data_IF_936810309649
#
_entry.id   IF_936810309649
#
_cell.length_a   1.000
_cell.length_b   1.000
_cell.length_c   1.000
_cell.angle_alpha   90.00
_cell.angle_beta   90.00
_cell.angle_gamma   90.00
#
_symmetry.space_group_name_H-M   'P 1'
#
loop_
_entity.id
_entity.type
_entity.pdbx_description
1 polymer ?
#
# COMPACT_ATOMS: atom_id res chain seq x y z
N UNK A 1 -58.90 0.04 -21.10
CA UNK A 1 -56.94 -0.32 -20.82
C UNK A 1 -56.50 -0.66 -22.05
N UNK A 2 -55.24 0.35 -21.85
CA UNK A 2 -54.46 0.01 -22.98
C UNK A 2 -53.08 0.16 -22.27
N UNK A 3 -52.22 -1.18 -21.88
CA UNK A 3 -50.96 -1.04 -21.07
C UNK A 3 -50.38 -1.19 -22.07
N UNK A 4 -49.01 -0.83 -22.90
CA UNK A 4 -47.64 -1.27 -23.35
C UNK A 4 -47.10 -0.04 -23.58
N UNK A 5 -45.64 -0.42 -22.45
CA UNK A 5 -44.53 -0.38 -22.74
C UNK A 5 -43.87 0.92 -23.33
N UNK A 6 -43.39 1.53 -22.63
CA UNK A 6 -42.06 2.56 -22.79
C UNK A 6 -40.96 1.75 -22.30
N UNK A 7 -40.28 0.93 -22.95
CA UNK A 7 -39.35 0.15 -22.24
C UNK A 7 -37.56 0.87 -23.00
N UNK A 8 -37.21 1.80 -22.71
CA UNK A 8 -35.31 2.06 -22.19
C UNK A 8 -34.79 1.79 -23.23
N UNK A 9 -34.81 2.99 -24.06
CA UNK A 9 -33.35 2.65 -25.87
C UNK A 9 -32.11 2.93 -24.52
N UNK A 10 -31.92 1.83 -23.88
CA UNK A 10 -30.46 1.81 -23.35
C UNK A 10 -29.63 0.93 -23.88
N UNK A 11 -29.04 1.19 -25.37
CA UNK A 11 -28.16 0.13 -25.68
C UNK A 11 -27.89 1.03 -27.14
N UNK A 12 -26.34 1.07 -27.59
CA UNK A 12 -25.44 1.27 -28.32
C UNK A 12 -24.72 2.59 -28.45
N UNK A 13 -24.13 3.01 -27.53
CA UNK A 13 -23.30 3.45 -27.63
C UNK A 13 -21.64 2.54 -28.22
N UNK A 14 -21.62 2.40 -29.36
CA UNK A 14 -20.60 1.15 -29.83
C UNK A 14 -19.16 1.92 -29.32
N UNK A 15 -17.98 1.41 -27.95
CA UNK A 15 -16.85 2.33 -27.81
C UNK A 15 -16.33 2.71 -28.69
N UNK A 16 -15.75 3.75 -28.69
CA UNK A 16 -15.38 5.11 -29.50
C UNK A 16 -13.93 4.29 -30.68
N UNK A 17 -13.42 3.72 -29.66
CA UNK A 17 -12.47 2.90 -30.70
C UNK A 17 -12.95 1.81 -31.93
N UNK A 18 -13.95 1.33 -31.79
CA UNK A 18 -14.76 0.30 -32.97
C UNK A 18 -15.41 1.17 -33.85
N UNK A 19 -15.26 2.49 -33.27
CA UNK A 19 -15.83 3.32 -34.86
C UNK A 19 -15.11 3.89 -36.05
N UNK A 20 -13.70 3.98 -35.56
CA UNK A 20 -12.58 4.09 -36.55
C UNK A 20 -12.46 2.91 -37.48
N UNK A 21 -12.88 1.02 -37.23
CA UNK A 21 -12.67 0.35 -37.75
C UNK A 21 -13.53 0.34 -39.12
N UNK A 22 -14.60 1.43 -39.09
CA UNK A 22 -15.92 1.44 -39.81
C UNK A 22 -15.13 1.99 -40.95
N UNK A 23 -14.38 2.37 -41.66
CA UNK A 23 -14.25 3.53 -42.78
C UNK A 23 -14.17 2.40 -43.56
N UNK A 24 -13.51 1.66 -43.28
CA UNK A 24 -14.05 0.23 -44.74
C UNK A 24 -14.71 -0.90 -44.31
N UNK A 25 -15.66 -1.22 -45.46
CA UNK A 25 -16.53 -1.89 -45.33
C UNK A 25 -16.46 -3.55 -45.02
N UNK A 26 -15.76 -3.91 -43.84
CA UNK A 26 -15.31 -5.25 -43.62
C UNK A 26 -16.78 -6.18 -43.50
N UNK A 27 -16.38 -7.46 -44.10
CA UNK A 27 -17.57 -8.35 -44.54
C UNK A 27 -17.79 -8.95 -42.51
N UNK A 28 -18.52 -9.72 -42.76
CA UNK A 28 -19.20 -10.12 -41.25
C UNK A 28 -17.86 -10.91 -40.76
N UNK A 29 -17.37 -11.63 -41.72
CA UNK A 29 -15.92 -12.95 -41.14
C UNK A 29 -14.45 -12.06 -40.23
N UNK A 30 -14.65 -10.72 -41.12
CA UNK A 30 -13.20 -10.10 -41.30
C UNK A 30 -13.69 -9.27 -39.73
N UNK A 31 -14.96 -8.54 -39.32
CA UNK A 31 -15.26 -8.06 -38.24
C UNK A 31 -15.20 -9.29 -36.86
N UNK A 32 -15.59 -10.17 -37.00
CA UNK A 32 -15.71 -11.41 -36.14
C UNK A 32 -13.82 -11.50 -35.90
N UNK A 33 -12.85 -11.52 -36.86
CA UNK A 33 -11.82 -11.76 -36.37
C UNK A 33 -11.19 -10.53 -35.94
N UNK A 34 -11.50 -9.25 -36.47
CA UNK A 34 -11.23 -8.48 -35.60
C UNK A 34 -11.57 -8.48 -33.91
N UNK A 35 -12.96 -8.56 -33.80
CA UNK A 35 -13.40 -8.76 -32.08
C UNK A 35 -12.74 -9.95 -31.11
N UNK A 36 -12.31 -11.07 -31.98
CA UNK A 36 -11.74 -12.48 -31.62
C UNK A 36 -10.32 -11.74 -31.15
N UNK A 37 -9.38 -10.97 -31.91
CA UNK A 37 -8.18 -10.68 -31.48
C UNK A 37 -8.33 -9.26 -30.91
N UNK A 38 -9.15 -8.68 -30.49
CA UNK A 38 -9.01 -7.78 -29.60
C UNK A 38 -9.34 -8.33 -27.92
N UNK A 39 -10.30 -9.41 -27.99
CA UNK A 39 -10.92 -10.08 -26.96
C UNK A 39 -9.36 -10.91 -26.35
N UNK A 40 -9.11 -11.35 -27.12
CA UNK A 40 -7.41 -12.53 -27.19
C UNK A 40 -6.51 -11.29 -26.20
N UNK A 41 -5.83 -9.99 -27.15
CA UNK A 41 -5.20 -9.03 -26.76
C UNK A 41 -5.55 -8.52 -25.21
N UNK A 42 -7.06 -8.64 -25.21
CA UNK A 42 -7.76 -7.75 -23.70
C UNK A 42 -7.56 -8.94 -22.85
N UNK A 43 -7.72 -9.74 -22.81
CA UNK A 43 -7.08 -11.18 -22.08
C UNK A 43 -5.92 -11.68 -21.79
N UNK A 44 -4.91 -11.02 -22.44
CA UNK A 44 -3.50 -11.42 -22.44
C UNK A 44 -3.25 -10.02 -21.49
N UNK A 45 -3.09 -9.09 -21.79
CA UNK A 45 -3.11 -7.88 -20.83
C UNK A 45 -3.89 -8.01 -19.57
N UNK A 46 -5.22 -8.50 -19.05
CA UNK A 46 -5.38 -9.12 -17.69
C UNK A 46 -4.67 -10.02 -17.16
N UNK A 47 -4.32 -11.18 -17.49
CA UNK A 47 -2.80 -11.92 -17.02
C UNK A 47 -1.42 -10.79 -16.66
N UNK A 48 -1.25 -9.90 -17.56
CA UNK A 48 0.10 -9.36 -17.48
C UNK A 48 -0.47 -8.35 -16.43
N UNK A 49 -1.57 -7.71 -15.93
CA UNK A 49 -1.51 -6.79 -14.80
C UNK A 49 -1.93 -7.99 -13.82
N UNK A 50 -2.49 -9.31 -13.39
CA UNK A 50 -2.53 -9.58 -12.39
C UNK A 50 -0.85 -11.02 -11.85
N UNK A 51 0.16 -10.43 -13.14
CA UNK A 51 1.13 -11.07 -12.65
C UNK A 51 1.84 -9.55 -11.99
N UNK A 52 2.02 -8.96 -12.21
CA UNK A 52 2.76 -7.66 -12.05
C UNK A 52 1.66 -7.21 -10.45
N UNK A 53 0.77 -7.32 -10.23
CA UNK A 53 -0.04 -7.11 -9.07
C UNK A 53 0.68 -8.06 -7.84
N UNK A 54 0.62 -9.62 -8.26
CA UNK A 54 1.14 -10.58 -7.43
C UNK A 54 2.53 -10.13 -7.29
N UNK A 55 3.24 -9.76 -8.58
CA UNK A 55 4.84 -9.58 -7.34
C UNK A 55 4.97 -8.31 -6.84
N UNK A 56 4.03 -7.25 -6.56
CA UNK A 56 3.80 -5.93 -6.23
C UNK A 56 3.36 -6.35 -4.45
N UNK A 57 2.29 -7.12 -4.39
CA UNK A 57 1.96 -8.05 -3.36
C UNK A 57 2.87 -8.95 -2.31
N UNK A 58 3.65 -9.82 -3.40
CA UNK A 58 4.93 -10.45 -3.13
C UNK A 58 5.99 -9.43 -2.55
N UNK A 59 6.42 -8.04 -3.21
CA UNK A 59 6.88 -7.14 -2.39
C UNK A 59 6.72 -6.85 -1.68
N UNK A 60 5.26 -5.80 -0.99
CA UNK A 60 4.57 -5.44 0.14
C UNK A 60 4.73 -6.39 1.26
N UNK A 61 4.67 -8.10 0.90
CA UNK A 61 4.70 -8.84 2.02
C UNK A 61 6.28 -8.88 2.75
N UNK A 62 7.20 -8.79 1.55
CA UNK A 62 8.83 -8.50 1.58
C UNK A 62 8.96 -6.94 2.78
N UNK A 63 8.22 -6.12 2.11
CA UNK A 63 8.45 -4.98 3.20
C UNK A 63 7.74 -4.89 4.34
N UNK A 64 6.31 -5.64 4.40
CA UNK A 64 5.71 -5.95 5.67
C UNK A 64 6.56 -6.98 6.63
N UNK A 65 7.75 -7.53 6.06
CA UNK A 65 8.14 -8.02 7.32
C UNK A 65 9.19 -7.07 8.22
N UNK A 66 8.31 -7.19 9.31
CA UNK A 66 8.29 -6.30 10.54
C UNK A 66 9.92 -5.61 10.54
N UNK A 67 10.06 -4.39 10.27
CA UNK A 67 11.09 -3.35 10.15
C UNK A 67 12.13 -3.52 11.03
N UNK A 68 12.79 -4.73 11.38
CA UNK A 68 14.05 -5.06 11.96
C UNK A 68 15.03 -3.84 11.55
N UNK A 69 14.92 -3.07 10.39
CA UNK A 69 15.69 -2.46 9.91
C UNK A 69 15.95 -1.06 11.23
N UNK A 70 16.68 -1.74 12.25
CA UNK A 70 18.01 -0.59 12.67
C UNK A 70 17.14 -0.24 13.82
N UNK A 71 16.13 -0.50 14.63
CA UNK A 71 16.11 0.02 16.13
C UNK A 71 17.19 -0.21 16.84
N UNK A 72 18.38 0.76 16.87
CA UNK A 72 19.30 0.66 17.55
C UNK A 72 19.34 1.54 18.82
N UNK A 73 19.50 0.72 20.15
CA UNK A 73 19.32 0.74 21.06
C UNK A 73 20.67 1.19 22.50
N UNK A 74 20.98 1.96 22.78
CA UNK A 74 21.83 2.32 23.68
C UNK A 74 21.59 2.66 25.20
N UNK A 75 21.90 1.70 25.94
CA UNK A 75 21.54 1.67 27.48
C UNK A 75 23.20 1.90 28.14
N UNK A 76 22.97 2.78 29.32
CA UNK A 76 23.78 4.13 29.60
C UNK A 76 23.58 4.17 31.12
N UNK A 77 24.32 3.76 32.20
CA UNK A 77 23.95 3.78 33.09
C UNK A 77 24.45 5.42 34.00
N UNK A 78 23.46 5.94 34.29
CA UNK A 78 24.13 7.38 35.01
C UNK A 78 23.42 7.77 36.28
N UNK A 79 24.51 7.41 37.52
CA UNK A 79 24.16 7.23 38.11
C UNK A 79 23.64 5.84 39.22
N UNK A 80 22.22 6.74 39.59
CA UNK A 80 21.10 5.47 39.63
C UNK A 80 20.06 5.39 38.80
N UNK A 81 20.21 6.51 38.16
CA UNK A 81 19.30 6.29 36.60
C UNK A 81 19.66 5.59 35.69
N UNK A 82 18.96 5.35 34.81
CA UNK A 82 19.65 4.48 32.96
C UNK A 82 18.98 5.57 31.84
N UNK A 83 19.85 5.73 31.31
CA UNK A 83 19.58 6.50 29.80
C UNK A 83 19.63 5.36 28.71
N UNK A 84 18.59 5.46 28.16
CA UNK A 84 17.72 4.38 27.22
C UNK A 84 17.84 5.42 25.88
N UNK A 85 19.07 5.55 24.50
CA UNK A 85 18.65 6.00 23.52
C UNK A 85 18.62 5.29 22.66
N UNK A 86 17.27 5.20 21.46
CA UNK A 86 16.54 4.84 20.91
C UNK A 86 16.47 5.49 19.56
N UNK A 87 17.33 5.09 18.47
CA UNK A 87 17.41 5.49 16.73
C UNK A 87 16.67 4.36 15.87
N UNK A 88 15.31 5.25 15.27
CA UNK A 88 14.75 4.68 14.69
C UNK A 88 14.07 5.04 13.47
N UNK A 89 13.94 4.65 11.88
CA UNK A 89 13.49 5.18 11.23
C UNK A 89 12.11 6.29 11.09
N UNK A 90 11.58 6.66 10.28
CA UNK A 90 10.75 7.92 10.62
C UNK A 90 9.51 7.29 10.09
N UNK A 91 8.97 6.94 10.35
CA UNK A 91 7.35 6.79 10.10
C UNK A 91 6.62 5.83 11.18
N UNK A 92 6.88 5.19 12.38
CA UNK A 92 5.83 5.06 12.99
C UNK A 92 5.61 5.75 14.62
N UNK A 93 4.89 5.53 15.23
CA UNK A 93 4.54 6.31 16.44
C UNK A 93 5.08 5.60 17.44
N UNK A 94 6.75 5.43 17.80
CA UNK A 94 7.34 4.41 18.09
C UNK A 94 7.33 4.85 19.85
N UNK A 95 7.17 6.04 20.17
CA UNK A 95 7.13 6.40 21.29
C UNK A 95 6.52 6.29 22.81
N UNK A 96 4.85 6.01 21.84
CA UNK A 96 3.74 5.64 22.34
C UNK A 96 3.94 4.35 23.23
N UNK A 97 4.10 3.03 21.80
CA UNK A 97 4.41 1.70 22.64
C UNK A 97 5.83 1.61 23.03
N UNK A 98 6.85 2.28 23.33
CA UNK A 98 7.94 1.90 24.13
C UNK A 98 7.30 2.66 25.68
N UNK A 99 6.61 3.92 26.03
CA UNK A 99 6.63 4.32 27.14
C UNK A 99 5.14 3.22 27.58
N UNK A 100 4.52 2.47 26.89
CA UNK A 100 3.50 1.92 27.46
C UNK A 100 4.10 0.00 27.75
N UNK A 101 5.05 -0.35 27.09
CA UNK A 101 5.76 -1.39 27.20
C UNK A 101 6.75 -1.27 28.71
N UNK A 102 7.25 -0.13 28.66
CA UNK A 102 7.92 0.44 30.50
C UNK A 102 7.10 0.53 31.41
N UNK A 103 5.91 0.85 31.06
CA UNK A 103 5.24 1.05 32.25
C UNK A 103 4.57 -0.39 32.51
N UNK A 104 4.61 -1.25 31.54
CA UNK A 104 4.17 -2.53 31.83
C UNK A 104 5.09 -3.35 32.68
N UNK A 105 5.93 -3.16 32.45
CA UNK A 105 7.35 -3.50 33.01
C UNK A 105 7.59 -3.07 34.45
N UNK A 106 7.11 -1.97 35.08
CA UNK A 106 6.96 -1.31 36.09
C UNK A 106 8.66 -0.35 36.04
N UNK A 107 8.63 -0.04 35.35
CA UNK A 107 9.67 1.33 34.72
C UNK A 107 9.28 2.56 34.40
N UNK A 108 9.80 3.96 35.41
CA UNK A 108 9.41 5.08 35.75
C UNK A 108 10.18 6.12 34.56
N UNK A 109 9.83 6.52 33.57
CA UNK A 109 10.43 7.42 32.52
C UNK A 109 10.24 8.89 33.24
N UNK A 110 11.67 9.04 34.21
CA UNK A 110 11.94 10.60 34.62
C UNK A 110 12.02 11.46 33.70
N UNK A 111 12.41 11.24 32.65
CA UNK A 111 12.64 12.34 31.44
C UNK A 111 12.31 11.68 29.89
N UNK A 112 11.56 12.23 29.22
CA UNK A 112 11.82 11.75 27.58
C UNK A 112 12.21 13.01 26.92
N UNK A 113 12.52 12.96 25.54
CA UNK A 113 13.08 13.54 24.82
C UNK A 113 13.41 12.98 23.07
N UNK A 114 12.41 13.47 22.11
CA UNK A 114 12.34 13.42 20.72
C UNK A 114 12.84 13.82 19.78
N UNK A 115 14.04 13.77 18.78
CA UNK A 115 14.06 14.49 18.32
C UNK A 115 14.46 14.35 16.54
N UNK A 116 13.60 14.88 16.07
CA UNK A 116 12.94 14.20 14.45
C UNK A 116 13.99 14.82 13.59
N UNK A 117 14.67 13.55 13.02
CA UNK A 117 15.64 13.74 12.08
C UNK A 117 15.25 13.93 10.25
N UNK A 118 15.37 14.01 9.66
CA UNK A 118 15.41 13.94 7.68
C UNK A 118 15.13 12.40 7.46
N UNK A 119 15.69 11.36 8.02
CA UNK A 119 16.10 10.40 8.16
C UNK A 119 15.45 9.56 8.85
N UNK A 120 16.15 9.72 10.12
CA UNK A 120 15.75 8.70 11.33
C UNK A 120 15.39 9.65 12.49
N UNK A 121 14.22 8.95 13.55
CA UNK A 121 13.81 10.00 14.77
C UNK A 121 15.01 9.38 15.91
N UNK A 122 15.86 10.33 16.32
CA UNK A 122 16.40 9.95 17.84
C UNK A 122 15.72 10.15 19.02
N UNK A 123 15.64 9.28 19.87
CA UNK A 123 14.94 9.40 21.56
C UNK A 123 15.36 8.86 22.03
N UNK A 124 15.61 9.99 23.53
CA UNK A 124 16.34 9.33 24.59
C UNK A 124 15.78 9.44 25.77
N UNK A 125 15.53 8.64 26.66
CA UNK A 125 14.49 8.49 27.70
C UNK A 125 15.59 8.28 28.97
N UNK A 126 15.19 8.96 29.85
CA UNK A 126 15.86 8.62 31.45
C UNK A 126 14.79 7.54 32.47
N UNK A 127 15.11 6.75 32.78
CA UNK A 127 14.38 5.80 33.50
C UNK A 127 15.13 5.06 35.26
N UNK A 128 14.10 5.23 36.06
CA UNK A 128 14.10 5.29 37.20
C UNK A 128 13.61 3.61 37.68
N UNK A 129 14.22 2.89 38.91
CA UNK A 129 13.89 1.98 39.61
C UNK A 129 13.39 2.38 40.62
#
# INVERSE_FOLDING_TARGET
>A
MVASEQKKRAGQGKPHFLKNLTHFKLSIHEQSMVIREALLYITMLKLEIEALQREYEDFKIIKEEPVHQFQEVKVEKIGEMFQVKIKSPKGENNLVNILEAFEEMGLSVAQASKVLGVRCSNMSMLLKF
#
